data_IF_487410494568
#
_entry.id   IF_487410494568
#
_cell.length_a   1.000
_cell.length_b   1.000
_cell.length_c   1.000
_cell.angle_alpha   90.00
_cell.angle_beta   90.00
_cell.angle_gamma   90.00
#
_symmetry.space_group_name_H-M   'P 1'
#
loop_
_entity.id
_entity.type
_entity.pdbx_description
1 polymer ?
#
# COMPACT_ATOMS: atom_id res chain seq x y z
N UNK A 1 -73.51 75.13 16.73
CA UNK A 1 -72.67 74.26 16.36
C UNK A 1 -70.80 74.35 16.81
N UNK A 2 -70.68 74.51 17.96
CA UNK A 2 -69.86 73.94 18.66
C UNK A 2 -68.57 73.24 18.55
N UNK A 3 -67.59 72.94 17.84
CA UNK A 3 -66.96 72.07 18.32
C UNK A 3 -65.77 72.01 19.30
N UNK A 4 -65.99 71.61 20.14
CA UNK A 4 -65.47 71.27 21.45
C UNK A 4 -63.69 70.47 21.18
N UNK A 5 -62.38 71.51 21.18
CA UNK A 5 -61.39 70.86 20.79
C UNK A 5 -61.21 70.90 21.98
N UNK A 6 -61.07 69.16 22.91
CA UNK A 6 -60.79 68.74 23.65
C UNK A 6 -59.04 68.07 23.96
N UNK A 7 -57.96 69.54 23.82
CA UNK A 7 -57.11 68.57 24.15
C UNK A 7 -56.48 67.76 25.39
N UNK A 8 -55.79 67.15 25.07
CA UNK A 8 -55.14 65.86 25.79
C UNK A 8 -54.45 66.88 26.76
N UNK A 9 -54.61 66.47 28.22
CA UNK A 9 -53.70 66.93 28.98
C UNK A 9 -52.21 66.47 29.16
N UNK A 10 -51.36 67.45 29.39
CA UNK A 10 -50.04 67.24 29.54
C UNK A 10 -49.72 66.60 30.27
N UNK A 11 -49.99 65.59 31.37
CA UNK A 11 -50.20 64.03 32.07
C UNK A 11 -50.47 62.59 31.09
N UNK A 12 -51.44 63.07 30.26
CA UNK A 12 -51.64 62.02 29.32
C UNK A 12 -50.52 62.14 28.64
N UNK A 13 -50.14 63.03 27.58
CA UNK A 13 -48.98 62.93 26.51
C UNK A 13 -48.20 62.36 27.43
N UNK A 14 -48.05 62.06 28.25
CA UNK A 14 -46.46 61.74 29.19
C UNK A 14 -46.48 60.25 29.05
N UNK A 15 -47.92 60.22 29.65
CA UNK A 15 -47.96 58.73 29.77
C UNK A 15 -48.03 57.97 28.07
N UNK A 16 -48.27 58.28 27.51
CA UNK A 16 -48.55 57.67 26.22
C UNK A 16 -46.60 58.28 25.57
N UNK A 17 -46.19 58.81 25.63
CA UNK A 17 -44.59 58.51 25.19
C UNK A 17 -44.00 57.76 26.44
N UNK A 18 -44.27 57.75 26.97
CA UNK A 18 -44.09 56.58 28.12
C UNK A 18 -43.92 55.08 27.87
N UNK A 19 -45.17 54.76 27.64
CA UNK A 19 -45.53 53.53 26.82
C UNK A 19 -45.32 52.95 25.67
N UNK A 20 -45.44 54.13 24.77
CA UNK A 20 -44.57 53.63 23.51
C UNK A 20 -43.25 53.77 23.74
N UNK A 21 -42.62 54.27 23.97
CA UNK A 21 -41.09 53.81 24.25
C UNK A 21 -40.64 52.13 25.07
N UNK A 22 -41.82 51.89 25.81
CA UNK A 22 -42.00 50.89 26.86
C UNK A 22 -41.91 49.67 25.84
N UNK A 23 -43.03 49.79 24.92
CA UNK A 23 -43.54 48.85 23.93
C UNK A 23 -42.19 48.75 23.38
N UNK A 24 -42.02 50.07 22.34
CA UNK A 24 -40.57 49.69 21.51
C UNK A 24 -39.27 49.07 21.99
N UNK A 25 -39.07 49.32 23.40
CA UNK A 25 -37.67 48.62 24.25
C UNK A 25 -38.23 47.10 24.11
N UNK A 26 -39.58 46.74 24.87
CA UNK A 26 -39.82 45.47 24.77
C UNK A 26 -39.50 44.66 23.32
N UNK A 27 -40.32 45.52 22.44
CA UNK A 27 -40.68 44.74 20.92
C UNK A 27 -38.40 45.02 20.60
N UNK A 28 -37.63 45.12 21.03
CA UNK A 28 -36.23 45.27 20.43
C UNK A 28 -35.70 44.48 21.49
N UNK A 29 -36.02 43.76 22.83
CA UNK A 29 -35.36 42.93 23.15
C UNK A 29 -36.23 41.37 23.19
N UNK A 30 -37.88 41.76 22.70
CA UNK A 30 -38.56 40.36 22.04
C UNK A 30 -37.69 39.91 20.65
N UNK A 31 -37.05 40.72 19.85
CA UNK A 31 -36.63 40.40 18.61
C UNK A 31 -35.09 39.98 18.62
N UNK A 32 -34.10 40.72 19.37
CA UNK A 32 -33.21 40.12 19.83
C UNK A 32 -33.12 38.41 20.24
N UNK A 33 -33.96 38.13 21.45
CA UNK A 33 -34.46 37.10 21.70
C UNK A 33 -34.93 36.51 21.01
N UNK A 34 -35.47 36.31 19.89
CA UNK A 34 -35.98 35.26 18.93
C UNK A 34 -34.69 35.37 17.69
N UNK A 35 -33.91 35.83 17.33
CA UNK A 35 -32.98 36.22 16.89
C UNK A 35 -31.48 35.16 17.41
N UNK A 36 -31.27 35.16 18.58
CA UNK A 36 -30.38 34.48 18.97
C UNK A 36 -30.36 33.05 19.35
N UNK A 37 -31.95 32.66 19.34
CA UNK A 37 -32.40 31.54 19.35
C UNK A 37 -33.00 30.88 18.12
N UNK A 38 -32.85 31.50 17.13
CA UNK A 38 -32.69 31.24 15.60
C UNK A 38 -31.12 30.51 15.24
N UNK A 39 -30.11 31.34 15.85
CA UNK A 39 -29.15 31.67 15.67
C UNK A 39 -28.04 30.19 16.36
N UNK A 40 -28.88 30.04 17.85
CA UNK A 40 -28.44 28.61 18.55
C UNK A 40 -29.10 27.28 17.63
N UNK A 41 -30.35 27.36 17.56
CA UNK A 41 -30.45 26.50 16.71
C UNK A 41 -29.68 26.19 15.54
N UNK A 42 -29.60 26.90 14.62
CA UNK A 42 -28.67 26.74 13.41
C UNK A 42 -27.09 26.58 13.94
N UNK A 43 -26.48 26.88 15.03
CA UNK A 43 -25.14 26.28 15.53
C UNK A 43 -25.30 25.00 15.61
N UNK A 44 -26.58 24.56 16.81
CA UNK A 44 -26.73 23.12 17.37
C UNK A 44 -27.13 22.26 16.17
N UNK A 45 -27.79 22.33 14.52
CA UNK A 45 -28.33 21.34 13.89
C UNK A 45 -26.36 21.30 13.40
N UNK A 46 -25.48 22.47 12.97
CA UNK A 46 -24.74 22.47 12.37
C UNK A 46 -23.20 21.51 12.81
N UNK A 47 -23.13 21.92 14.28
CA UNK A 47 -22.42 21.05 15.51
C UNK A 47 -22.86 19.41 15.08
N UNK A 48 -24.45 19.09 15.13
CA UNK A 48 -24.93 17.98 14.92
C UNK A 48 -24.43 17.36 13.66
N UNK A 49 -23.93 17.83 12.73
CA UNK A 49 -24.08 17.17 11.40
C UNK A 49 -22.43 17.31 11.93
N UNK A 50 -21.35 17.85 11.91
CA UNK A 50 -19.71 17.77 12.11
C UNK A 50 -20.13 16.48 12.96
N UNK A 51 -21.05 16.93 14.23
CA UNK A 51 -20.34 15.29 15.22
C UNK A 51 -20.64 14.26 14.18
N UNK A 52 -21.81 13.97 13.41
CA UNK A 52 -21.72 12.80 12.45
C UNK A 52 -21.02 12.52 11.70
N UNK A 53 -20.63 13.61 10.48
CA UNK A 53 -19.31 13.30 10.02
C UNK A 53 -17.91 12.84 10.89
N UNK A 54 -17.96 13.59 12.00
CA UNK A 54 -16.49 12.92 12.65
C UNK A 54 -16.85 11.42 13.61
N UNK A 55 -17.66 11.50 13.29
CA UNK A 55 -18.01 10.29 14.83
C UNK A 55 -19.14 9.07 13.92
N UNK A 56 -19.78 9.20 13.26
CA UNK A 56 -20.40 8.02 12.76
C UNK A 56 -19.96 7.08 12.99
N UNK A 57 -20.33 5.51 13.09
CA UNK A 57 -19.93 4.71 13.15
C UNK A 57 -19.26 3.84 12.49
N UNK A 58 -20.11 4.37 10.69
CA UNK A 58 -19.96 3.32 9.53
C UNK A 58 -19.04 4.53 8.73
N UNK A 59 -19.68 5.48 8.80
CA UNK A 59 -19.30 6.53 7.65
C UNK A 59 -18.06 7.37 8.55
N UNK A 60 -18.33 7.55 9.40
CA UNK A 60 -17.18 9.18 9.90
C UNK A 60 -15.87 8.84 9.94
N UNK A 61 -15.20 10.22 9.71
CA UNK A 61 -13.44 10.27 9.51
C UNK A 61 -13.19 9.57 10.68
N UNK A 62 -13.20 9.54 11.80
CA UNK A 62 -12.05 8.20 12.46
C UNK A 62 -12.30 6.77 12.11
N UNK A 63 -13.74 6.32 11.79
CA UNK A 63 -14.20 4.91 10.93
C UNK A 63 -13.21 4.66 9.85
N UNK A 64 -13.41 5.07 9.36
CA UNK A 64 -12.35 5.37 7.56
C UNK A 64 -10.72 5.54 7.93
N UNK A 65 -10.01 6.70 8.99
CA UNK A 65 -9.07 6.64 9.09
C UNK A 65 -8.49 5.15 10.10
N UNK A 66 -9.49 4.49 10.60
CA UNK A 66 -8.37 3.55 11.54
C UNK A 66 -8.77 2.13 10.40
N UNK A 67 -9.66 2.05 9.20
CA UNK A 67 -9.99 1.35 8.32
C UNK A 67 -8.41 1.79 7.35
N UNK A 68 -8.07 2.48 7.36
CA UNK A 68 -6.97 2.87 6.20
C UNK A 68 -5.89 2.53 6.82
N UNK A 69 -5.75 3.00 8.17
CA UNK A 69 -4.65 2.32 9.09
C UNK A 69 -4.64 0.90 8.64
N UNK A 70 -5.66 -0.05 8.87
CA UNK A 70 -5.28 -1.09 8.82
C UNK A 70 -4.86 -1.86 7.66
N UNK A 71 -5.64 -1.25 6.72
CA UNK A 71 -5.36 -0.97 5.16
C UNK A 71 -3.97 -1.08 5.27
N UNK A 72 -3.39 -0.15 5.48
CA UNK A 72 -2.12 0.46 5.03
C UNK A 72 -1.17 -0.79 5.74
N UNK A 73 -0.96 -1.01 7.17
CA UNK A 73 -0.17 -2.37 7.81
C UNK A 73 -0.37 -3.97 7.02
N UNK A 74 -1.59 -3.90 6.77
CA UNK A 74 -1.99 -5.29 5.73
C UNK A 74 -0.78 -5.02 5.07
N UNK A 75 -0.83 -4.23 3.67
CA UNK A 75 -0.27 -3.40 2.85
C UNK A 75 1.11 -3.88 3.09
N UNK A 76 1.97 -2.77 4.20
CA UNK A 76 3.06 -3.16 4.72
C UNK A 76 3.42 -4.73 4.68
N UNK A 77 2.85 -5.24 5.52
CA UNK A 77 3.26 -6.86 5.67
C UNK A 77 3.27 -7.90 4.87
N UNK A 78 2.26 -7.44 4.06
CA UNK A 78 2.84 -7.98 2.65
C UNK A 78 3.69 -7.89 1.53
N UNK A 79 4.40 -6.24 1.34
CA UNK A 79 5.34 -5.84 1.03
C UNK A 79 6.73 -6.75 1.70
N UNK A 80 6.49 -6.88 2.90
CA UNK A 80 7.59 -7.29 3.79
C UNK A 80 7.82 -9.23 3.31
N UNK A 81 6.87 -9.41 2.98
CA UNK A 81 6.41 -10.96 2.98
C UNK A 81 6.96 -11.25 1.43
N UNK A 82 6.46 -10.46 0.39
CA UNK A 82 7.20 -9.92 -0.75
C UNK A 82 8.73 -10.02 -0.77
N UNK A 83 9.17 -8.69 -0.33
CA UNK A 83 10.38 -8.77 -0.39
C UNK A 83 11.65 -10.69 0.06
N UNK A 84 10.76 -11.05 1.27
CA UNK A 84 11.77 -11.82 1.60
C UNK A 84 11.42 -13.09 0.56
N UNK A 85 10.32 -13.19 0.14
CA UNK A 85 10.34 -14.20 -1.10
C UNK A 85 11.10 -13.77 -2.20
N UNK A 86 11.34 -12.69 -2.60
CA UNK A 86 12.43 -12.31 -3.54
C UNK A 86 13.40 -12.34 -3.02
N UNK A 87 13.76 -12.06 -2.26
CA UNK A 87 15.35 -12.32 -1.30
C UNK A 87 15.73 -13.97 -1.57
N UNK A 88 14.53 -14.57 -0.88
CA UNK A 88 14.80 -16.06 -1.08
C UNK A 88 14.93 -16.84 -2.07
N UNK A 89 14.10 -16.35 -3.37
CA UNK A 89 14.65 -17.04 -5.00
C UNK A 89 15.65 -16.66 -5.31
N UNK A 90 16.01 -14.90 -5.22
CA UNK A 90 17.42 -14.63 -5.30
C UNK A 90 18.52 -15.83 -4.91
N UNK A 91 18.78 -15.94 -3.86
CA UNK A 91 19.72 -16.70 -2.92
C UNK A 91 19.25 -18.32 -3.44
N UNK A 92 18.21 -19.10 -4.24
CA UNK A 92 18.51 -20.46 -4.85
C UNK A 92 18.51 -20.18 -5.77
N UNK A 93 18.30 -18.93 -6.75
CA UNK A 93 18.75 -18.93 -7.90
C UNK A 93 20.45 -19.07 -8.12
N UNK A 94 20.44 -18.59 -7.47
CA UNK A 94 22.62 -17.79 -7.48
C UNK A 94 23.26 -19.53 -6.49
N UNK A 95 22.46 -20.00 -5.75
CA UNK A 95 22.68 -21.73 -5.32
C UNK A 95 22.70 -22.68 -6.64
N UNK A 96 21.75 -22.38 -7.32
CA UNK A 96 21.67 -23.54 -8.40
C UNK A 96 22.60 -22.74 -9.48
N UNK A 97 22.73 -21.72 -10.03
CA UNK A 97 24.14 -21.12 -10.72
C UNK A 97 25.25 -21.06 -10.53
N UNK A 98 25.81 -21.61 -9.11
CA UNK A 98 26.49 -21.59 -8.93
C UNK A 98 26.89 -23.52 -9.11
N UNK A 99 26.05 -24.25 -8.83
CA UNK A 99 25.79 -25.78 -8.82
C UNK A 99 26.01 -26.14 -10.53
N UNK A 100 25.30 -25.56 -11.79
CA UNK A 100 25.44 -25.35 -12.90
C UNK A 100 26.51 -25.33 -13.59
N UNK A 101 27.40 -24.27 -13.08
CA UNK A 101 28.79 -23.65 -13.75
C UNK A 101 29.87 -24.76 -12.67
N UNK A 102 29.30 -25.26 -11.98
CA UNK A 102 30.66 -26.27 -11.03
C UNK A 102 30.14 -27.72 -12.03
N UNK A 103 28.96 -27.61 -12.37
CA UNK A 103 28.92 -29.31 -13.31
C UNK A 103 29.21 -28.88 -14.10
N UNK A 104 29.48 -27.88 -15.16
CA UNK A 104 29.84 -27.71 -17.09
C UNK A 104 31.02 -28.01 -16.62
N UNK A 105 31.90 -27.27 -15.50
CA UNK A 105 33.11 -26.91 -15.37
C UNK A 105 33.96 -28.58 -15.19
N UNK A 106 33.06 -29.39 -14.43
CA UNK A 106 33.22 -30.66 -14.24
C UNK A 106 33.28 -31.49 -15.67
N UNK A 107 32.19 -31.10 -16.20
CA UNK A 107 31.85 -32.00 -17.57
C UNK A 107 32.94 -31.28 -18.53
N UNK A 108 33.31 -30.12 -18.79
CA UNK A 108 34.58 -29.65 -19.55
C UNK A 108 35.87 -30.41 -19.61
N UNK A 109 36.35 -30.65 -18.00
CA UNK A 109 37.44 -31.51 -17.66
C UNK A 109 37.44 -32.71 -18.43
N UNK A 110 35.96 -33.82 -18.29
CA UNK A 110 35.73 -35.37 -18.95
C UNK A 110 36.21 -34.64 -20.28
N UNK A 111 35.61 -34.10 -21.18
CA UNK A 111 35.62 -33.89 -22.27
C UNK A 111 37.56 -33.94 -22.59
N UNK A 112 38.25 -32.92 -21.65
CA UNK A 112 39.25 -32.77 -22.37
C UNK A 112 40.28 -33.73 -21.50
N UNK A 113 40.16 -34.59 -20.93
CA UNK A 113 40.80 -35.92 -20.61
C UNK A 113 40.44 -37.12 -21.40
N UNK A 114 39.25 -37.04 -21.77
CA UNK A 114 38.83 -37.94 -23.00
C UNK A 114 39.52 -37.51 -24.51
N UNK A 115 39.63 -36.20 -24.98
CA UNK A 115 40.03 -36.02 -26.01
C UNK A 115 41.73 -36.38 -25.98
N UNK A 116 42.43 -36.25 -24.50
CA UNK A 116 43.60 -36.53 -24.65
C UNK A 116 43.98 -38.17 -24.77
N UNK A 117 43.04 -39.02 -24.30
CA UNK A 117 43.20 -40.09 -24.29
C UNK A 117 43.04 -41.08 -25.81
N UNK A 118 42.01 -40.30 -26.17
CA UNK A 118 41.67 -40.62 -27.96
C UNK A 118 43.07 -40.12 -28.63
N UNK A 119 43.05 -38.99 -28.44
CA UNK A 119 44.66 -38.13 -28.79
C UNK A 119 45.79 -39.14 -28.91
N UNK A 120 46.29 -40.18 -27.23
CA UNK A 120 47.03 -41.13 -27.28
C UNK A 120 46.65 -42.28 -28.18
N UNK A 121 45.36 -42.62 -28.32
CA UNK A 121 45.48 -44.07 -29.02
C UNK A 121 45.40 -43.64 -29.91
N UNK A 122 45.11 -42.52 -30.89
CA UNK A 122 45.46 -42.15 -32.40
C UNK A 122 47.13 -42.16 -32.87
N UNK A 123 47.59 -41.25 -31.75
CA UNK A 123 49.20 -41.25 -31.90
C UNK A 123 50.23 -42.45 -31.51
N UNK A 124 49.51 -43.51 -31.17
CA UNK A 124 50.03 -44.87 -30.67
C UNK A 124 49.84 -45.52 -31.99
N UNK A 125 51.59 -46.22 -32.68
CA UNK A 125 50.54 -46.47 -34.50
C UNK A 125 50.55 -48.00 -33.75
N UNK A 126 49.22 -48.37 -34.77
CA UNK A 126 48.80 -49.26 -34.33
C UNK A 126 50.06 -50.65 -35.30
N UNK A 127 50.80 -51.42 -33.99
CA UNK A 127 52.00 -52.57 -34.59
C UNK A 127 51.35 -53.70 -35.22
N UNK A 128 51.57 -54.18 -36.25
CA UNK A 128 51.48 -55.36 -36.79
C UNK A 128 51.69 -55.23 -38.53
N UNK A 129 52.39 -55.80 -39.23
CA UNK A 129 52.53 -56.03 -40.30
C UNK A 129 51.19 -56.79 -41.12
N UNK A 130 50.84 -57.64 -40.97
CA UNK A 130 49.37 -57.96 -40.60
C UNK A 130 48.13 -57.66 -40.42
N UNK A 131 46.72 -57.80 -40.87
CA UNK A 131 45.18 -57.06 -40.17
C UNK A 131 44.91 -57.92 -38.81
N UNK A 132 45.59 -59.05 -38.88
CA UNK A 132 45.39 -60.34 -37.37
C UNK A 132 46.62 -59.42 -36.28
N UNK A 133 47.28 -59.14 -36.69
CA UNK A 133 48.66 -58.45 -35.95
C UNK A 133 47.84 -57.40 -35.13
N UNK A 134 47.46 -56.19 -35.97
CA UNK A 134 46.97 -54.94 -35.84
C UNK A 134 45.98 -55.04 -35.05
N UNK A 135 44.77 -55.95 -35.26
CA UNK A 135 43.24 -55.97 -34.32
C UNK A 135 44.13 -56.74 -32.85
N UNK A 136 44.91 -57.96 -32.67
CA UNK A 136 45.62 -58.17 -31.74
C UNK A 136 46.02 -57.46 -30.59
N UNK A 137 46.38 -56.09 -31.22
CA UNK A 137 47.18 -55.11 -30.40
C UNK A 137 46.46 -53.71 -30.17
N UNK A 138 45.58 -53.98 -31.05
CA UNK A 138 44.55 -52.92 -30.29
C UNK A 138 43.84 -53.65 -29.03
N UNK A 139 43.29 -55.01 -29.01
CA UNK A 139 42.30 -55.90 -28.28
C UNK A 139 43.52 -55.74 -27.03
N UNK A 140 44.56 -55.60 -26.78
CA UNK A 140 45.46 -55.56 -26.01
C UNK A 140 45.69 -53.97 -25.21
N UNK A 141 45.44 -53.34 -26.50
CA UNK A 141 45.39 -51.69 -26.13
C UNK A 141 44.28 -51.32 -25.04
N UNK A 142 43.15 -51.79 -25.16
CA UNK A 142 41.75 -51.84 -24.65
C UNK A 142 41.38 -52.71 -23.60
N UNK A 143 42.15 -53.79 -23.25
CA UNK A 143 42.31 -54.72 -22.05
C UNK A 143 43.20 -53.70 -21.31
N UNK A 144 44.44 -53.36 -21.33
CA UNK A 144 45.32 -52.30 -20.51
C UNK A 144 44.39 -51.13 -20.13
N UNK A 145 43.96 -50.20 -20.97
CA UNK A 145 42.74 -49.13 -20.44
C UNK A 145 41.55 -49.50 -19.61
N UNK A 146 41.04 -50.84 -19.17
CA UNK A 146 40.10 -51.33 -18.64
C UNK A 146 40.26 -51.77 -17.42
N UNK A 147 41.47 -51.76 -16.88
CA UNK A 147 42.42 -52.21 -15.45
C UNK A 147 42.85 -51.00 -14.60
#
# INVERSE_FOLDING_TARGET
MGVRLMFPSLSAIKWQIITGAAGLALLGVGGAWVAAQFENRSLAKRNGELTDLVDNPKTGLRVVLASERANRATVEAGLERQNAALSGQAADTAARLASTSAALAAAQQRTRAAEKQVAVLMATPIKGNTAAERFADVDALILEDLQ
#
